data_IF_019040460929
#
_entry.id   IF_019040460929
#
_cell.length_a   1.000
_cell.length_b   1.000
_cell.length_c   1.000
_cell.angle_alpha   90.00
_cell.angle_beta   90.00
_cell.angle_gamma   90.00
#
_symmetry.space_group_name_H-M   'P 1'
#
loop_
_entity.id
_entity.type
_entity.pdbx_description
1 polymer ?
#
# COMPACT_ATOMS: atom_id res chain seq x y z
N UNK A 1 -20.37 -20.50 14.28
CA UNK A 1 -20.53 -19.24 13.98
C UNK A 1 -21.61 -18.90 13.72
N UNK A 2 -22.45 -18.52 15.04
CA UNK A 2 -24.04 -19.10 15.05
C UNK A 2 -24.24 -17.47 14.07
N UNK A 3 -25.36 -18.18 13.13
CA UNK A 3 -26.04 -16.83 12.22
C UNK A 3 -26.61 -16.14 13.16
N UNK A 4 -26.70 -14.65 13.47
CA UNK A 4 -26.97 -13.74 13.97
C UNK A 4 -28.41 -13.78 13.11
N UNK A 5 -29.48 -13.59 14.12
CA UNK A 5 -31.21 -13.32 13.07
C UNK A 5 -30.95 -12.10 12.05
N UNK A 6 -31.87 -12.50 11.10
CA UNK A 6 -31.50 -11.69 9.77
C UNK A 6 -32.33 -10.70 10.43
N UNK A 7 -31.94 -9.13 10.54
CA UNK A 7 -32.35 -7.86 10.74
C UNK A 7 -33.71 -7.76 9.97
N UNK A 8 -35.06 -8.25 9.71
CA UNK A 8 -36.21 -7.60 8.72
C UNK A 8 -36.50 -6.04 8.75
N UNK A 9 -35.71 -5.69 8.00
CA UNK A 9 -36.01 -4.29 7.64
C UNK A 9 -37.15 -3.66 6.22
N UNK A 10 -38.01 -3.20 6.92
CA UNK A 10 -39.65 -3.55 6.43
C UNK A 10 -39.56 -1.42 6.38
N UNK A 11 -39.65 -1.00 7.00
CA UNK A 11 -39.62 0.37 7.22
C UNK A 11 -38.52 1.33 6.64
N UNK A 12 -38.99 2.56 5.66
CA UNK A 12 -37.56 3.46 5.18
C UNK A 12 -37.02 3.76 6.79
N UNK A 13 -37.01 4.10 7.87
CA UNK A 13 -36.53 4.66 9.15
C UNK A 13 -35.45 3.27 9.49
N UNK A 14 -36.31 1.78 9.06
CA UNK A 14 -35.57 0.57 9.87
C UNK A 14 -33.92 0.47 8.57
N UNK A 15 -34.54 0.89 7.57
CA UNK A 15 -33.10 1.04 6.68
C UNK A 15 -32.32 1.85 6.28
N UNK A 16 -32.93 3.11 6.85
CA UNK A 16 -31.53 4.26 6.94
C UNK A 16 -30.89 4.42 8.32
N UNK A 17 -31.45 3.56 9.04
CA UNK A 17 -30.77 3.68 10.58
C UNK A 17 -29.69 2.35 10.61
N UNK A 18 -30.54 1.22 9.70
CA UNK A 18 -29.34 0.03 9.48
C UNK A 18 -28.00 1.02 8.39
N UNK A 19 -28.44 2.00 7.68
CA UNK A 19 -27.14 2.40 7.17
C UNK A 19 -26.39 3.15 7.59
N UNK A 20 -27.09 3.80 9.01
CA UNK A 20 -26.04 4.40 9.66
C UNK A 20 -25.20 3.29 10.48
N UNK A 21 -25.64 2.33 10.90
CA UNK A 21 -24.82 0.98 10.97
C UNK A 21 -23.83 0.43 10.09
N UNK A 22 -24.07 0.93 9.19
CA UNK A 22 -22.78 0.09 8.25
C UNK A 22 -21.85 1.75 7.96
N UNK A 23 -22.76 2.35 7.64
CA UNK A 23 -21.18 3.82 7.97
C UNK A 23 -20.49 3.76 9.26
N UNK A 24 -20.84 3.34 10.75
CA UNK A 24 -19.91 3.15 11.82
C UNK A 24 -18.71 2.29 11.57
N UNK A 25 -20.08 0.55 11.07
CA UNK A 25 -18.94 -0.26 10.74
C UNK A 25 -17.54 -0.38 10.11
N UNK A 26 -17.84 0.32 9.00
CA UNK A 26 -16.81 0.86 8.39
C UNK A 26 -15.96 2.12 8.88
N UNK A 27 -16.13 2.88 9.42
CA UNK A 27 -14.92 3.74 10.44
C UNK A 27 -14.27 2.66 11.39
N UNK A 28 -15.08 1.71 12.25
CA UNK A 28 -14.63 1.08 13.32
C UNK A 28 -13.72 0.28 12.53
N UNK A 29 -13.98 -0.85 11.76
CA UNK A 29 -12.74 -1.59 11.00
C UNK A 29 -11.37 -0.45 10.16
N UNK A 30 -11.85 0.52 10.10
CA UNK A 30 -10.55 1.14 9.33
C UNK A 30 -9.76 1.89 10.67
N UNK A 31 -10.48 2.08 11.96
CA UNK A 31 -9.42 2.17 13.16
C UNK A 31 -9.64 0.69 14.04
N UNK A 32 -9.96 -0.23 13.62
CA UNK A 32 -9.92 -1.34 14.03
C UNK A 32 -8.25 -1.86 15.09
N UNK A 33 -8.06 -2.14 16.03
CA UNK A 33 -7.63 -2.86 16.58
C UNK A 33 -7.56 -4.02 16.86
N UNK A 34 -6.39 -5.14 17.49
CA UNK A 34 -6.31 -5.88 18.18
C UNK A 34 -7.24 -6.58 19.48
N UNK A 35 -8.24 -6.97 19.18
CA UNK A 35 -9.14 -6.65 20.39
C UNK A 35 -10.05 -6.25 20.72
N UNK A 36 -10.70 -5.36 19.91
CA UNK A 36 -11.89 -4.52 19.55
C UNK A 36 -12.82 -5.25 19.94
N UNK A 37 -13.83 -5.43 21.10
CA UNK A 37 -15.02 -6.09 21.15
C UNK A 37 -15.87 -5.02 20.58
N UNK A 38 -17.02 -5.43 20.07
CA UNK A 38 -18.14 -5.03 19.40
C UNK A 38 -19.56 -5.13 19.89
N UNK A 39 -19.42 -5.46 21.17
CA UNK A 39 -20.64 -5.33 21.87
C UNK A 39 -20.39 -4.25 23.27
N UNK A 40 -19.14 -4.21 23.25
CA UNK A 40 -18.82 -3.05 24.26
C UNK A 40 -19.06 -1.34 23.15
N UNK A 41 -18.63 -1.41 21.79
CA UNK A 41 -19.04 -0.36 21.31
C UNK A 41 -20.49 -0.13 21.42
N UNK A 42 -21.12 -0.89 21.03
CA UNK A 42 -22.47 -1.17 20.59
C UNK A 42 -23.40 -0.27 22.00
N UNK A 43 -22.81 -0.97 23.80
CA UNK A 43 -23.53 -0.40 24.66
C UNK A 43 -22.57 1.11 25.01
N UNK A 44 -21.47 1.36 24.10
CA UNK A 44 -21.08 2.90 24.11
C UNK A 44 -22.05 3.61 23.54
N UNK A 45 -22.52 3.11 22.58
CA UNK A 45 -23.44 3.73 21.20
C UNK A 45 -24.74 4.01 22.11
N UNK A 46 -25.23 3.13 22.87
CA UNK A 46 -26.66 2.98 23.60
C UNK A 46 -26.31 4.26 24.60
N UNK A 47 -25.27 3.74 25.60
CA UNK A 47 -25.49 4.83 26.61
C UNK A 47 -25.58 6.43 26.09
N UNK A 48 -24.80 6.92 24.68
CA UNK A 48 -24.62 8.08 24.52
C UNK A 48 -26.14 8.57 24.10
N UNK A 49 -26.76 7.53 23.15
CA UNK A 49 -27.84 8.08 22.10
C UNK A 49 -29.11 7.98 23.15
N UNK A 50 -29.07 7.28 24.62
CA UNK A 50 -29.93 7.37 25.35
C UNK A 50 -30.10 8.48 26.68
N UNK A 51 -28.99 9.23 26.30
CA UNK A 51 -28.41 10.33 27.50
C UNK A 51 -28.43 9.83 29.10
N UNK A 52 -28.34 8.23 28.35
CA UNK A 52 -27.40 7.67 29.89
C UNK A 52 -26.07 7.55 30.65
N UNK A 53 -26.13 7.83 31.96
CA UNK A 53 -24.66 7.80 32.61
C UNK A 53 -23.63 6.92 31.92
N UNK A 54 -22.41 7.22 31.16
CA UNK A 54 -21.44 6.74 30.62
C UNK A 54 -20.78 5.69 32.05
N UNK A 55 -20.48 4.59 31.75
CA UNK A 55 -19.73 3.56 32.37
C UNK A 55 -18.27 4.12 33.03
N UNK A 56 -17.33 4.75 32.57
CA UNK A 56 -16.71 5.29 32.18
C UNK A 56 -16.54 6.62 31.77
N UNK A 57 -15.84 8.05 32.52
CA UNK A 57 -15.11 8.58 32.53
C UNK A 57 -14.02 9.02 31.36
N UNK A 58 -14.06 10.18 30.87
CA UNK A 58 -12.35 10.26 30.07
C UNK A 58 -11.32 10.17 30.79
N UNK A 59 -10.93 10.10 31.89
CA UNK A 59 -9.74 9.98 33.02
C UNK A 59 -9.60 8.70 33.13
N UNK A 60 -10.67 7.93 33.09
CA UNK A 60 -10.72 6.11 33.36
C UNK A 60 -10.41 5.53 31.87
N UNK A 61 -10.98 6.41 30.56
CA UNK A 61 -10.46 5.83 29.07
C UNK A 61 -9.71 6.17 28.79
N UNK A 62 -8.24 7.25 29.30
CA UNK A 62 -7.23 7.87 28.81
C UNK A 62 -6.05 6.52 28.49
N UNK A 63 -5.74 6.19 29.82
CA UNK A 63 -4.78 5.47 29.98
C UNK A 63 -5.02 4.13 29.35
N UNK A 64 -6.50 3.56 29.24
CA UNK A 64 -6.72 2.73 28.94
C UNK A 64 -6.42 2.25 26.84
N UNK A 65 -6.46 4.00 26.22
CA UNK A 65 -5.98 4.43 25.26
C UNK A 65 -4.70 4.62 24.77
N UNK A 66 -4.14 4.57 25.90
CA UNK A 66 -2.13 4.61 25.96
C UNK A 66 -1.59 3.74 25.49
N UNK A 67 -2.25 2.85 26.04
CA UNK A 67 -2.25 1.20 26.11
C UNK A 67 -2.35 0.57 25.12
N UNK A 68 -3.67 0.70 24.49
CA UNK A 68 -3.64 0.62 23.00
C UNK A 68 -2.72 1.14 22.14
N UNK A 69 -2.81 2.45 22.01
CA UNK A 69 -2.16 3.04 20.89
C UNK A 69 -0.42 2.57 21.57
N UNK A 70 0.29 2.35 22.60
CA UNK A 70 1.23 1.50 22.55
C UNK A 70 1.06 0.21 22.02
N UNK A 71 0.74 -0.93 22.01
CA UNK A 71 0.25 -1.98 21.45
C UNK A 71 0.56 -1.63 19.95
N UNK A 72 -0.36 -1.04 19.44
CA UNK A 72 -0.69 -0.72 18.26
C UNK A 72 1.33 -0.22 17.33
N UNK A 73 1.38 0.79 18.03
CA UNK A 73 2.67 1.29 17.41
C UNK A 73 4.13 0.00 17.43
N UNK A 74 4.27 -0.63 18.88
CA UNK A 74 5.09 -2.16 18.24
C UNK A 74 4.53 -2.78 17.73
N UNK A 75 3.79 -3.56 17.33
CA UNK A 75 3.06 -4.29 16.23
C UNK A 75 3.43 -3.57 14.98
N UNK A 76 3.13 -2.30 14.62
CA UNK A 76 3.57 -1.58 13.80
C UNK A 76 4.75 -1.56 13.69
N UNK A 77 6.30 -1.24 14.45
CA UNK A 77 7.41 -1.83 14.35
C UNK A 77 7.83 -2.99 13.81
N UNK A 78 7.26 -4.04 14.64
CA UNK A 78 7.55 -5.69 14.23
C UNK A 78 7.62 -5.38 12.80
N UNK A 79 5.75 -5.15 12.59
CA UNK A 79 5.84 -5.91 10.90
C UNK A 79 6.73 -4.56 9.87
N UNK A 80 7.31 -3.84 10.52
CA UNK A 80 8.09 -2.95 9.42
C UNK A 80 9.33 -3.28 9.53
N UNK A 81 9.79 -3.66 10.49
CA UNK A 81 11.36 -4.44 10.68
C UNK A 81 11.59 -5.82 9.97
N UNK A 82 9.88 -7.02 10.41
CA UNK A 82 9.89 -7.87 9.07
C UNK A 82 10.04 -7.68 7.96
N UNK A 83 9.56 -6.96 7.20
CA UNK A 83 9.70 -6.29 6.08
C UNK A 83 10.72 -6.03 5.86
N UNK A 84 11.44 -4.97 6.49
CA UNK A 84 12.77 -4.43 6.21
C UNK A 84 13.25 -5.87 5.57
N UNK A 85 14.36 -6.67 6.48
CA UNK A 85 14.42 -7.89 6.39
C UNK A 85 14.21 -8.59 5.41
N UNK A 86 12.68 -9.21 4.75
CA UNK A 86 11.97 -9.18 3.58
C UNK A 86 12.79 -9.01 2.18
N UNK A 87 12.59 -7.59 2.46
CA UNK A 87 12.86 -6.93 1.49
C UNK A 87 14.53 -6.63 1.11
N UNK A 88 15.52 -6.47 1.91
CA UNK A 88 16.60 -6.92 2.05
C UNK A 88 17.08 -8.26 1.55
N UNK A 89 16.54 -9.13 1.82
CA UNK A 89 16.87 -10.92 2.08
C UNK A 89 16.25 -11.39 0.23
N UNK A 90 15.32 -10.26 -0.19
CA UNK A 90 14.86 -10.63 -1.70
C UNK A 90 16.29 -9.56 -2.56
N UNK A 91 16.89 -8.81 -1.93
CA UNK A 91 17.19 -7.77 -3.02
C UNK A 91 18.51 -8.55 -3.10
N UNK A 92 19.10 -8.86 -1.96
CA UNK A 92 20.54 -9.82 -1.84
C UNK A 92 20.28 -11.22 -2.87
N UNK A 93 19.16 -12.01 -2.44
CA UNK A 93 18.89 -12.88 -3.65
C UNK A 93 18.61 -12.63 -5.20
N UNK A 94 18.11 -11.47 -5.32
CA UNK A 94 18.28 -11.14 -6.68
C UNK A 94 19.10 -10.85 -7.55
N UNK A 95 19.90 -9.97 -6.72
CA UNK A 95 21.46 -9.77 -6.99
C UNK A 95 22.56 -10.90 -7.69
N UNK A 96 22.09 -11.99 -7.10
CA UNK A 96 23.08 -13.31 -7.55
C UNK A 96 22.29 -13.58 -8.60
N UNK A 97 21.51 -13.06 -9.16
CA UNK A 97 20.81 -13.39 -10.43
C UNK A 97 22.15 -13.21 -11.76
N UNK A 98 22.46 -14.03 -13.03
CA UNK A 98 23.21 -13.43 -13.97
C UNK A 98 22.92 -12.67 -14.57
N UNK A 99 21.22 -12.25 -14.66
CA UNK A 99 20.70 -11.14 -15.49
C UNK A 99 20.47 -9.83 -14.75
N UNK A 100 20.85 -9.87 -13.94
CA UNK A 100 20.48 -8.70 -12.95
C UNK A 100 21.33 -7.91 -12.56
N UNK A 101 21.76 -6.92 -12.65
CA UNK A 101 22.45 -5.72 -12.84
C UNK A 101 22.10 -4.88 -11.58
N UNK A 102 22.95 -4.49 -10.63
CA UNK A 102 22.39 -3.55 -9.47
C UNK A 102 23.69 -2.02 -9.87
N UNK A 103 22.99 -1.09 -9.74
CA UNK A 103 23.36 0.24 -9.41
C UNK A 103 23.99 0.61 -8.52
N UNK A 104 24.66 1.57 -8.40
CA UNK A 104 25.45 2.51 -7.18
C UNK A 104 24.31 2.41 -6.40
N UNK A 105 22.91 2.96 -6.18
CA UNK A 105 22.01 3.40 -5.59
C UNK A 105 21.32 2.18 -5.14
N UNK A 106 21.81 0.49 -5.25
CA UNK A 106 21.19 -0.17 -5.51
C UNK A 106 19.60 -0.42 -6.04
N UNK A 107 19.46 0.33 -6.80
CA UNK A 107 18.28 0.06 -7.84
C UNK A 107 18.87 -1.49 -8.65
N UNK A 108 17.98 -2.43 -8.77
CA UNK A 108 18.58 -3.60 -9.64
C UNK A 108 17.32 -3.79 -10.84
N UNK A 109 17.93 -4.18 -12.05
CA UNK A 109 17.62 -4.60 -13.34
C UNK A 109 17.86 -5.47 -14.18
N UNK A 110 16.91 -6.20 -14.63
CA UNK A 110 16.81 -6.78 -15.79
C UNK A 110 16.24 -6.53 -17.41
N UNK A 111 17.09 -6.35 -18.28
CA UNK A 111 16.94 -6.06 -19.26
C UNK A 111 15.76 -7.48 -19.76
N UNK A 112 14.79 -7.43 -19.90
CA UNK A 112 13.32 -8.50 -20.73
C UNK A 112 13.42 -8.18 -22.27
N UNK A 113 13.53 -7.06 -22.83
CA UNK A 113 13.69 -6.70 -23.98
C UNK A 113 14.09 -5.37 -24.00
N UNK A 114 15.24 -5.21 -25.29
CA UNK A 114 15.98 -4.34 -25.71
C UNK A 114 15.54 -3.43 -26.59
N UNK A 115 15.41 -2.18 -26.88
CA UNK A 115 15.02 -0.94 -27.57
C UNK A 115 16.14 -0.78 -28.20
N UNK A 116 15.75 0.30 -28.81
CA UNK A 116 16.92 1.39 -29.82
C UNK A 116 16.63 2.91 -29.80
N UNK A 117 15.54 2.92 -29.24
CA UNK A 117 15.19 4.51 -29.25
C UNK A 117 15.86 5.17 -27.90
N UNK A 118 15.65 6.27 -28.56
CA UNK A 118 16.54 7.88 -27.55
C UNK A 118 15.85 7.23 -25.86
N UNK A 119 16.87 7.93 -25.00
CA UNK A 119 16.74 7.48 -23.40
C UNK A 119 16.00 8.87 -23.25
N UNK A 120 15.17 9.00 -22.21
CA UNK A 120 14.50 10.15 -21.63
C UNK A 120 15.48 10.72 -20.77
N UNK A 121 15.10 12.10 -20.95
CA UNK A 121 15.87 13.00 -19.95
C UNK A 121 14.99 13.02 -18.43
N UNK A 122 15.93 13.64 -17.35
CA UNK A 122 15.47 13.77 -16.50
C UNK A 122 13.89 14.87 -15.88
N UNK A 123 13.84 15.57 -17.13
CA UNK A 123 12.09 16.33 -17.14
C UNK A 123 11.70 16.00 -18.64
N UNK A 124 11.62 14.72 -19.13
CA UNK A 124 10.89 14.10 -19.95
C UNK A 124 9.36 13.79 -19.57
N UNK A 125 8.53 14.13 -20.00
CA UNK A 125 7.31 13.09 -19.76
C UNK A 125 7.65 11.55 -20.79
N UNK A 126 6.98 10.35 -20.05
CA UNK A 126 7.23 9.62 -21.03
C UNK A 126 5.66 8.60 -20.76
N UNK A 127 5.19 7.70 -21.97
CA UNK A 127 4.69 6.69 -22.26
C UNK A 127 4.98 5.57 -21.41
N UNK A 128 4.47 4.99 -20.64
CA UNK A 128 4.84 3.39 -20.68
C UNK A 128 3.37 2.53 -20.18
N UNK A 129 3.52 0.90 -20.51
CA UNK A 129 3.21 -0.10 -20.04
C UNK A 129 4.25 -0.44 -18.47
N UNK A 130 3.20 -0.68 -17.60
CA UNK A 130 3.71 -1.12 -15.99
C UNK A 130 2.98 -2.29 -15.63
N UNK A 131 4.21 -3.02 -14.81
CA UNK A 131 3.03 -4.00 -13.75
C UNK A 131 3.65 -3.88 -12.56
N UNK A 132 3.17 -3.45 -11.66
CA UNK A 132 4.23 -3.08 -10.27
C UNK A 132 3.53 -4.50 -8.93
N UNK A 133 4.57 -4.99 -8.46
CA UNK A 133 4.01 -6.06 -7.35
C UNK A 133 4.51 -5.88 -6.41
N UNK A 134 4.32 -6.24 -5.54
CA UNK A 134 5.34 -6.99 -3.84
C UNK A 134 6.42 -7.95 -4.32
N UNK A 135 7.13 -7.88 -3.29
CA UNK A 135 8.15 -9.29 -3.57
C UNK A 135 7.51 -10.96 -3.10
N UNK A 136 6.32 -10.84 -2.95
CA UNK A 136 5.25 -11.99 -2.34
C UNK A 136 4.36 -12.38 -4.17
N UNK A 137 4.41 -11.48 -4.82
CA UNK A 137 3.72 -11.01 -5.90
C UNK A 137 2.17 -10.63 -6.02
N UNK A 138 1.95 -10.34 -4.52
CA UNK A 138 0.96 -8.95 -4.70
C UNK A 138 1.04 -7.90 -6.11
N UNK A 139 -0.47 -7.87 -6.60
CA UNK A 139 -0.13 -6.88 -7.50
C UNK A 139 -0.65 -5.50 -6.93
N UNK A 140 0.14 -4.47 -6.85
CA UNK A 140 -0.81 -3.75 -6.29
C UNK A 140 -1.44 -2.03 -6.98
N UNK A 141 -0.13 -2.32 -8.29
CA UNK A 141 -1.14 -1.68 -9.95
C UNK A 141 -0.71 -1.86 -11.30
N UNK A 142 -1.57 -1.58 -11.99
CA UNK A 142 -0.71 -2.44 -13.68
C UNK A 142 -1.76 -1.55 -14.65
N UNK A 143 -1.61 -0.76 -14.85
CA UNK A 143 -1.45 -0.44 -16.60
C UNK A 143 -1.45 -1.46 -17.73
N UNK A 144 -1.51 -2.48 -17.35
CA UNK A 144 -1.41 -3.69 -18.46
C UNK A 144 -2.78 -4.25 -17.87
N UNK A 145 -3.08 -4.03 -16.61
CA UNK A 145 -4.36 -4.78 -16.26
C UNK A 145 -5.51 -3.25 -16.50
N UNK A 146 -5.36 -3.14 -17.06
CA UNK A 146 -6.10 -1.84 -17.19
C UNK A 146 -6.59 -1.20 -18.48
N UNK A 147 -5.40 -2.30 -19.54
CA UNK A 147 -5.39 -1.93 -20.68
C UNK A 147 -4.98 -1.12 -21.52
N UNK A 148 -4.72 0.43 -20.78
CA UNK A 148 -4.04 1.68 -21.09
C UNK A 148 -2.30 1.88 -20.78
N UNK A 149 -1.77 2.03 -21.54
CA UNK A 149 -0.39 3.04 -21.05
C UNK A 149 -0.97 4.27 -20.12
N UNK A 150 0.15 5.06 -19.02
CA UNK A 150 -0.05 5.52 -18.43
C UNK A 150 1.09 6.31 -18.96
N UNK A 151 1.37 7.94 -18.54
CA UNK A 151 2.09 8.77 -18.41
C UNK A 151 2.46 9.44 -17.47
N UNK A 152 3.53 9.47 -17.53
CA UNK A 152 4.48 9.99 -16.04
C UNK A 152 5.48 10.97 -16.84
N UNK A 153 5.75 12.21 -15.79
CA UNK A 153 6.95 12.97 -15.76
C UNK A 153 8.33 12.13 -14.92
N UNK A 154 9.27 12.18 -15.49
CA UNK A 154 10.60 10.88 -15.17
C UNK A 154 10.90 11.77 -13.65
N UNK A 155 10.43 13.18 -13.45
CA UNK A 155 10.77 13.40 -12.10
C UNK A 155 9.77 13.58 -11.32
N UNK A 156 8.72 12.93 -11.66
CA UNK A 156 7.20 12.68 -10.49
C UNK A 156 7.13 11.30 -10.28
N UNK A 157 7.52 10.57 -10.54
CA UNK A 157 7.65 9.20 -9.84
C UNK A 157 9.14 8.85 -8.83
N UNK A 158 8.78 7.71 -8.33
CA UNK A 158 9.35 6.93 -6.70
C UNK A 158 11.06 7.12 -7.37
N UNK A 159 12.18 7.39 -7.18
CA UNK A 159 13.26 7.70 -7.13
C UNK A 159 14.18 6.77 -8.49
N UNK A 160 13.25 5.00 -7.96
CA UNK A 160 13.84 3.62 -8.40
C UNK A 160 13.37 4.16 -10.44
N UNK A 161 12.38 4.69 -10.00
CA UNK A 161 11.34 4.76 -11.55
C UNK A 161 12.85 6.17 -12.33
N UNK A 162 12.46 6.68 -11.24
CA UNK A 162 13.59 8.07 -12.28
C UNK A 162 14.59 7.70 -12.91
N UNK A 163 15.79 6.79 -12.10
CA UNK A 163 16.83 6.76 -11.85
C UNK A 163 17.03 5.39 -13.27
N UNK A 164 15.75 4.67 -13.12
CA UNK A 164 15.51 3.09 -14.12
C UNK A 164 14.93 3.73 -15.59
N UNK A 165 14.43 4.71 -15.68
CA UNK A 165 14.18 5.27 -17.01
C UNK A 165 15.08 6.29 -18.15
N UNK A 166 16.23 6.70 -16.88
CA UNK A 166 16.88 7.72 -17.71
C UNK A 166 18.15 6.78 -18.22
N UNK A 167 17.86 5.06 -17.69
CA UNK A 167 19.06 4.53 -18.37
C UNK A 167 18.22 3.84 -19.13
N UNK A 168 17.05 3.54 -19.39
CA UNK A 168 16.27 2.78 -20.66
C UNK A 168 16.58 3.49 -22.00
N UNK A 169 15.72 3.04 -23.26
CA UNK A 169 15.68 3.32 -24.36
C UNK A 169 13.82 2.77 -24.72
N UNK A 170 13.77 4.02 -25.39
CA UNK A 170 12.29 3.69 -26.50
C UNK A 170 12.47 1.97 -26.77
N UNK A 171 11.56 1.23 -26.30
CA UNK A 171 11.03 0.13 -26.70
C UNK A 171 11.96 -0.79 -25.76
N UNK A 172 12.88 -0.56 -24.99
CA UNK A 172 13.16 -1.49 -23.66
C UNK A 172 11.69 -1.96 -22.78
N UNK A 173 11.82 -3.03 -22.42
CA UNK A 173 11.22 -3.87 -21.46
C UNK A 173 12.26 -4.14 -20.59
N UNK A 174 11.97 -3.60 -19.31
CA UNK A 174 12.64 -4.17 -18.23
C UNK A 174 11.93 -4.25 -16.53
N UNK A 175 12.73 -5.65 -16.15
CA UNK A 175 12.35 -5.49 -14.87
C UNK A 175 12.97 -4.61 -13.61
N UNK A 176 12.43 -4.24 -12.90
CA UNK A 176 13.32 -3.69 -11.79
C UNK A 176 13.27 -3.97 -10.38
N UNK A 177 14.13 -4.04 -9.47
CA UNK A 177 13.34 -3.84 -8.03
C UNK A 177 13.64 -2.78 -7.69
N UNK A 178 13.24 -2.20 -6.74
CA UNK A 178 13.02 -0.92 -5.95
C UNK A 178 13.72 -1.52 -4.66
N UNK A 179 14.59 -1.27 -3.63
CA UNK A 179 14.22 -1.46 -2.36
C UNK A 179 13.76 0.01 -1.92
N UNK A 180 13.15 -0.43 -0.64
CA UNK A 180 12.49 0.62 0.02
C UNK A 180 12.98 1.79 0.06
N UNK A 181 14.20 2.55 0.16
CA UNK A 181 14.24 3.73 -0.23
C UNK A 181 14.10 4.84 -1.41
N UNK A 182 14.36 3.26 -2.68
CA UNK A 182 14.03 4.17 -3.84
C UNK A 182 12.36 4.17 -4.03
N UNK A 183 11.87 4.02 -3.28
CA UNK A 183 10.50 3.17 -3.53
C UNK A 183 9.72 4.62 -2.52
N UNK A 184 8.82 4.05 -1.65
CA UNK A 184 8.04 4.79 -0.49
C UNK A 184 7.99 4.43 0.93
N UNK A 185 9.54 4.30 1.38
CA UNK A 185 10.35 4.28 2.23
C UNK A 185 9.45 3.21 3.68
N UNK A 186 9.78 4.16 4.93
CA UNK A 186 9.26 3.68 6.32
C UNK A 186 7.78 4.07 5.97
N UNK A 187 6.89 5.09 5.40
CA UNK A 187 6.06 5.31 5.06
C UNK A 187 5.37 4.12 4.48
N UNK A 188 5.38 3.91 3.45
CA UNK A 188 4.86 3.01 2.34
C UNK A 188 3.64 4.11 1.28
N UNK A 189 2.81 3.33 0.62
CA UNK A 189 1.98 4.12 0.39
C UNK A 189 0.51 3.28 0.33
N UNK A 190 -0.40 4.27 0.83
CA UNK A 190 -1.99 4.05 0.70
C UNK A 190 -2.20 2.51 1.82
N UNK A 191 -3.15 2.00 1.44
CA UNK A 191 -3.59 0.31 1.93
C UNK A 191 -2.41 -0.92 1.36
N UNK A 192 -1.84 -0.44 0.01
CA UNK A 192 -1.46 -1.28 -0.83
C UNK A 192 -0.08 -1.41 -1.17
N UNK A 193 0.40 -0.53 -0.57
CA UNK A 193 1.77 -0.56 -0.18
C UNK A 193 2.79 -0.63 1.13
N UNK A 194 2.72 -1.42 2.03
CA UNK A 194 3.16 -1.38 3.12
C UNK A 194 4.56 -0.55 3.62
N UNK A 195 4.83 0.25 4.66
CA UNK A 195 6.12 0.32 5.10
C UNK A 195 7.48 -0.35 4.75
N UNK A 196 8.11 -0.10 4.33
CA UNK A 196 9.86 -0.95 4.12
C UNK A 196 9.61 -2.00 3.20
N UNK A 197 8.99 -2.18 2.71
CA UNK A 197 8.81 -3.10 1.08
C UNK A 197 9.54 -2.81 0.17
N UNK A 198 10.58 -3.68 -0.09
CA UNK A 198 10.35 -3.88 -1.49
C UNK A 198 9.79 -3.94 -2.77
N UNK A 199 9.62 -3.12 -3.97
CA UNK A 199 8.72 -2.97 -5.27
C UNK A 199 9.43 -3.76 -6.14
N UNK A 200 8.83 -4.54 -6.86
CA UNK A 200 9.42 -5.21 -8.71
C UNK A 200 8.54 -4.37 -9.45
N UNK A 201 8.70 -3.85 -10.74
CA UNK A 201 7.98 -3.28 -12.06
C UNK A 201 8.35 -4.62 -12.73
N UNK A 202 7.61 -4.61 -14.00
CA UNK A 202 7.79 -4.91 -14.90
C UNK A 202 7.79 -3.22 -16.13
N UNK A 203 8.47 -2.63 -16.85
CA UNK A 203 8.22 -1.44 -17.18
C UNK A 203 8.65 -1.96 -19.02
N UNK A 204 7.59 -0.97 -19.66
CA UNK A 204 7.98 -1.10 -21.02
C UNK A 204 8.06 0.26 -21.45
N UNK A 205 9.15 1.15 -21.86
CA UNK A 205 9.43 2.33 -22.41
C UNK A 205 8.55 2.00 -23.54
N UNK A 206 7.41 3.21 -23.84
CA UNK A 206 6.46 3.04 -25.05
C UNK A 206 7.39 4.27 -26.09
N UNK A 207 7.14 5.68 -25.50
CA UNK A 207 7.36 6.49 -25.90
C UNK A 207 7.70 7.65 -25.01
N UNK A 208 9.01 8.83 -25.78
CA UNK A 208 8.91 9.87 -24.54
C UNK A 208 8.04 10.88 -26.01
N UNK A 209 7.43 11.93 -24.58
CA UNK A 209 6.84 13.05 -24.86
C UNK A 209 7.79 14.41 -24.75
N UNK A 210 7.99 15.16 -25.82
CA UNK A 210 8.89 16.76 -25.34
C UNK A 210 7.51 17.62 -25.34
#
# INVERSE_FOLDING_TARGET
MALQPEVELVTDEQKVSYGFGLQFGDQLRKNSFDGLELDAVIAGIQHWYNDQQAAMTDADLNPSYQVIQQKQQTKAAELGAKRAQLAEQFMITNAEREEVTTTASGLQYEVLEAGSGPSPAGQSTVVTHYHGTLVDGTVFDSSVERGQPAEFGVNQVIPGWTEALQLMSVGDKWRIACPPHLAYGEQGAGDSIPPNTALVFEIHLIEIKD
#
